data_IF_408154455090
#
_entry.id   IF_408154455090
#
_cell.length_a   1.000
_cell.length_b   1.000
_cell.length_c   1.000
_cell.angle_alpha   90.00
_cell.angle_beta   90.00
_cell.angle_gamma   90.00
#
_symmetry.space_group_name_H-M   'P 1'
#
loop_
_entity.id
_entity.type
_entity.pdbx_description
1 polymer ?
#
# COMPACT_ATOMS: atom_id res chain seq x y z
N UNK A 1 -1.16 -5.51 28.85
CA UNK A 1 -0.57 -3.96 28.11
C UNK A 1 -1.81 -3.59 27.60
N UNK A 2 -1.80 -1.94 27.73
CA UNK A 2 -2.82 -1.31 26.82
C UNK A 2 -2.26 -1.65 25.08
N UNK A 3 -3.56 -1.38 24.22
CA UNK A 3 -3.69 -1.75 23.03
C UNK A 3 -4.19 -0.31 22.59
N UNK A 4 -4.00 0.59 21.24
CA UNK A 4 -4.68 1.34 20.97
C UNK A 4 -4.51 1.49 19.20
N UNK A 5 -6.02 2.09 18.86
CA UNK A 5 -6.31 1.74 17.50
C UNK A 5 -5.86 2.98 16.71
N UNK A 6 -5.45 3.57 15.90
CA UNK A 6 -5.30 5.08 15.27
C UNK A 6 -5.06 5.24 13.45
N UNK A 7 -4.95 6.69 13.09
CA UNK A 7 -4.57 6.41 11.28
C UNK A 7 -2.94 7.10 11.63
N UNK A 8 -2.27 6.88 10.66
CA UNK A 8 -0.85 7.09 10.53
C UNK A 8 -0.81 8.65 10.09
N UNK A 9 -0.64 9.56 10.82
CA UNK A 9 -0.88 10.49 10.54
C UNK A 9 0.67 11.61 9.87
N UNK A 10 1.93 10.92 9.84
CA UNK A 10 2.94 11.39 9.66
C UNK A 10 4.11 10.17 9.29
N UNK A 11 4.29 9.92 7.87
CA UNK A 11 5.46 8.63 7.80
C UNK A 11 6.64 9.15 7.99
N UNK A 12 7.05 10.24 7.68
CA UNK A 12 8.48 11.05 7.29
C UNK A 12 9.79 10.92 7.86
N UNK A 13 9.71 10.40 9.12
CA UNK A 13 10.65 9.74 10.31
C UNK A 13 11.49 8.62 9.79
N UNK A 14 12.48 7.93 10.45
CA UNK A 14 12.91 7.09 9.88
C UNK A 14 12.61 6.01 11.11
N UNK A 15 12.24 4.93 10.77
CA UNK A 15 12.05 4.10 12.27
C UNK A 15 10.96 4.55 12.85
N UNK A 16 10.17 5.69 12.94
CA UNK A 16 9.33 6.42 13.44
C UNK A 16 7.82 6.46 12.95
N UNK A 17 6.93 6.78 13.49
CA UNK A 17 5.38 7.29 12.79
C UNK A 17 4.49 7.54 13.87
N UNK A 18 4.14 9.27 13.45
CA UNK A 18 2.91 9.51 14.50
C UNK A 18 1.43 9.19 13.77
N UNK A 19 0.99 8.67 15.13
CA UNK A 19 -0.47 7.65 15.15
C UNK A 19 -1.09 8.62 15.58
N UNK A 20 -2.33 9.47 15.30
CA UNK A 20 -2.99 9.66 16.07
C UNK A 20 -4.54 8.84 16.14
N UNK A 21 -4.93 8.87 17.64
CA UNK A 21 -5.70 8.51 18.07
C UNK A 21 -6.50 9.09 18.80
N UNK A 22 -8.31 8.74 18.07
CA UNK A 22 -9.35 9.69 18.41
C UNK A 22 -9.68 8.90 19.44
N UNK A 23 -10.30 9.81 20.47
CA UNK A 23 -11.34 9.13 21.53
C UNK A 23 -12.63 9.88 21.54
N UNK A 24 -13.86 9.51 21.92
CA UNK A 24 -14.66 10.61 22.12
C UNK A 24 -14.76 10.46 23.95
N UNK A 25 -15.56 12.24 24.32
CA UNK A 25 -15.02 12.40 25.59
C UNK A 25 -16.50 13.04 25.48
N UNK A 26 -17.39 13.23 26.92
CA UNK A 26 -18.14 13.80 27.37
C UNK A 26 -17.42 15.15 27.92
N UNK A 27 -17.76 16.62 27.59
CA UNK A 27 -17.52 17.43 28.51
C UNK A 27 -18.22 17.66 29.79
N UNK A 28 -17.59 17.10 31.14
CA UNK A 28 -17.88 17.85 32.42
C UNK A 28 -19.09 18.03 32.57
N UNK A 29 -19.80 19.23 32.42
CA UNK A 29 -20.98 20.93 32.47
C UNK A 29 -21.90 19.80 31.57
N UNK A 30 -21.54 20.04 30.58
CA UNK A 30 -22.96 19.54 29.39
C UNK A 30 -23.14 18.48 29.30
N UNK A 31 -22.27 17.36 28.81
CA UNK A 31 -22.24 15.63 28.76
C UNK A 31 -22.77 15.94 27.20
N UNK A 32 -22.36 16.71 26.48
CA UNK A 32 -22.35 17.02 24.84
C UNK A 32 -20.94 15.94 24.01
N UNK A 33 -21.02 14.68 23.63
CA UNK A 33 -20.19 14.07 23.13
C UNK A 33 -19.14 14.82 22.64
N UNK A 34 -17.80 15.64 22.53
CA UNK A 34 -16.50 15.57 21.46
C UNK A 34 -15.74 14.85 21.34
N UNK A 35 -14.99 15.18 20.01
CA UNK A 35 -13.88 14.05 19.50
C UNK A 35 -12.64 14.87 20.24
N UNK A 36 -11.85 13.96 20.47
CA UNK A 36 -10.31 14.40 20.84
C UNK A 36 -9.63 13.61 20.36
N UNK A 37 -8.47 14.30 19.78
CA UNK A 37 -7.44 13.66 18.91
C UNK A 37 -6.23 13.48 20.03
N UNK A 38 -5.40 12.35 20.27
CA UNK A 38 -3.61 12.67 21.00
C UNK A 38 -3.24 11.68 19.18
N UNK A 39 -1.82 12.50 19.12
CA UNK A 39 -0.75 12.18 18.40
C UNK A 39 -0.09 11.40 19.47
N UNK A 40 0.63 9.70 19.01
CA UNK A 40 1.26 9.29 19.64
C UNK A 40 2.63 9.02 18.88
N UNK A 41 4.07 9.55 19.33
CA UNK A 41 5.40 8.52 18.50
C UNK A 41 5.07 7.03 18.62
N UNK A 42 4.91 6.74 17.59
CA UNK A 42 5.36 4.76 18.11
C UNK A 42 6.39 4.47 16.80
N UNK A 43 7.40 3.29 17.29
CA UNK A 43 8.28 2.50 16.66
C UNK A 43 7.69 1.35 15.82
N UNK A 44 7.98 1.72 14.66
CA UNK A 44 7.77 1.49 13.18
C UNK A 44 9.08 0.20 12.88
N UNK A 45 9.91 -0.02 13.24
CA UNK A 45 11.39 -0.94 13.10
C UNK A 45 10.97 -2.31 12.88
N UNK A 46 10.35 -2.52 11.41
CA UNK A 46 10.28 -3.85 11.11
C UNK A 46 8.66 -3.60 10.51
N UNK A 47 8.34 -2.60 10.03
CA UNK A 47 6.70 -2.16 9.01
C UNK A 47 7.15 -0.84 8.04
N UNK A 48 6.76 -1.36 6.85
CA UNK A 48 6.46 -0.27 5.69
C UNK A 48 4.90 0.19 6.02
N UNK A 49 5.07 1.41 6.55
CA UNK A 49 4.05 1.94 7.14
C UNK A 49 3.68 3.50 6.30
N UNK A 50 2.48 3.76 5.66
CA UNK A 50 2.45 5.08 5.15
C UNK A 50 1.46 5.99 5.93
N UNK A 51 0.97 7.18 5.09
CA UNK A 51 0.60 8.39 5.66
C UNK A 51 -0.97 7.61 4.63
N UNK A 52 -2.18 7.76 6.05
CA UNK A 52 -3.41 7.10 6.06
C UNK A 52 -3.67 5.66 6.58
N UNK A 53 -2.73 4.86 6.62
CA UNK A 53 -2.81 3.67 6.99
C UNK A 53 -3.41 3.40 8.90
N UNK A 54 -4.14 2.50 8.89
CA UNK A 54 -5.23 2.03 10.26
C UNK A 54 -4.18 0.89 10.66
N UNK A 55 -3.62 1.66 12.25
CA UNK A 55 -2.56 0.85 12.96
C UNK A 55 -2.68 0.57 14.13
N UNK A 56 -2.60 -0.48 14.67
CA UNK A 56 -2.68 -0.69 15.99
C UNK A 56 -1.39 -0.77 16.74
N UNK A 57 -1.18 -0.12 18.11
CA UNK A 57 0.03 0.33 18.80
C UNK A 57 -0.53 -0.26 20.13
N UNK A 58 0.82 -0.25 20.67
CA UNK A 58 1.01 -1.19 21.71
C UNK A 58 2.04 -0.51 22.74
N UNK A 59 1.27 0.05 23.73
CA UNK A 59 2.66 0.44 25.21
C UNK A 59 3.69 -0.38 25.06
N UNK A 60 4.71 0.34 25.31
CA UNK A 60 6.46 -0.44 25.15
C UNK A 60 7.35 0.18 25.82
N UNK A 61 8.29 -0.15 26.53
CA UNK A 61 9.20 0.30 27.40
C UNK A 61 9.82 2.20 26.58
N UNK A 62 10.02 2.79 27.58
CA UNK A 62 10.26 3.83 26.80
C UNK A 62 11.87 4.02 25.85
N UNK A 63 11.84 3.88 24.68
CA UNK A 63 12.26 4.09 23.09
C UNK A 63 12.82 5.34 22.96
N UNK A 64 12.57 6.50 23.56
CA UNK A 64 12.96 8.10 23.58
C UNK A 64 12.10 8.64 24.77
N UNK A 65 12.38 10.25 24.63
CA UNK A 65 11.74 11.12 25.49
C UNK A 65 10.23 11.22 25.07
N UNK A 66 9.70 10.82 23.83
CA UNK A 66 8.60 10.56 23.53
C UNK A 66 7.86 9.31 23.07
N UNK A 67 8.67 8.36 22.32
CA UNK A 67 8.11 7.24 22.19
C UNK A 67 8.36 5.89 22.75
N UNK A 68 6.81 6.17 23.44
CA UNK A 68 6.62 4.63 24.03
C UNK A 68 5.85 4.00 23.36
N UNK A 69 5.36 3.64 22.58
CA UNK A 69 4.75 3.12 21.70
C UNK A 69 5.08 2.27 20.86
N UNK A 70 4.99 0.97 20.44
CA UNK A 70 5.47 0.08 19.45
C UNK A 70 4.15 0.02 18.40
N UNK A 71 4.39 -0.58 17.11
CA UNK A 71 3.67 -0.29 15.64
C UNK A 71 3.81 -2.21 16.18
N UNK A 72 2.26 -2.75 15.90
CA UNK A 72 1.92 -4.26 16.48
C UNK A 72 1.77 -4.97 15.23
N UNK A 73 0.65 -4.56 14.44
CA UNK A 73 -0.24 -4.90 13.77
C UNK A 73 -1.03 -3.88 12.65
N UNK A 74 -0.58 -3.91 11.27
CA UNK A 74 -1.63 -2.77 10.63
C UNK A 74 -2.83 -3.42 9.84
N UNK A 75 -3.70 -3.07 10.18
CA UNK A 75 -5.07 -3.35 9.98
C UNK A 75 -5.53 -3.27 8.48
N UNK A 76 -5.35 -1.99 8.11
CA UNK A 76 -5.64 -1.32 6.54
C UNK A 76 -5.23 -0.71 6.39
N UNK A 77 -4.14 -1.09 5.18
CA UNK A 77 -3.75 -0.60 4.36
C UNK A 77 -4.44 1.08 3.40
N UNK A 78 -3.79 2.10 3.41
CA UNK A 78 -4.30 3.07 2.75
C UNK A 78 -4.67 2.34 1.02
N UNK A 79 -5.43 3.21 0.29
CA UNK A 79 -6.09 2.76 -1.32
C UNK A 79 -4.82 3.65 -1.88
N UNK A 80 -4.27 3.24 -2.33
CA UNK A 80 -2.83 3.24 -3.51
C UNK A 80 -3.35 3.54 -4.71
N UNK A 81 -3.59 4.50 -5.39
CA UNK A 81 -3.36 4.98 -6.89
C UNK A 81 -2.55 3.89 -7.36
N UNK A 82 -1.63 3.63 -7.16
CA UNK A 82 -0.57 2.76 -7.86
C UNK A 82 -0.60 1.85 -8.09
N UNK A 83 -1.65 0.98 -7.39
CA UNK A 83 -2.25 -0.64 -7.59
C UNK A 83 -3.03 -0.65 -8.95
N UNK A 84 -4.03 0.74 -9.33
CA UNK A 84 -4.45 1.40 -10.23
C UNK A 84 -3.82 1.71 -11.70
N UNK A 85 -2.76 1.65 -11.30
CA UNK A 85 -1.91 2.31 -12.64
C UNK A 85 -1.13 1.12 -13.06
N UNK A 86 -0.84 0.12 -12.14
CA UNK A 86 -0.25 -1.05 -12.91
C UNK A 86 -1.01 -2.56 -13.71
N UNK A 87 -2.63 -2.04 -13.15
CA UNK A 87 -3.56 -2.97 -14.08
C UNK A 87 -3.52 -2.24 -15.27
N UNK A 88 -3.78 -0.65 -15.50
CA UNK A 88 -3.80 -0.19 -16.91
C UNK A 88 -2.95 -0.14 -17.78
N UNK A 89 -1.72 0.01 -17.20
CA UNK A 89 -0.48 -0.61 -17.39
C UNK A 89 0.10 -1.64 -18.52
N UNK A 90 -0.82 -3.00 -18.06
CA UNK A 90 -0.42 -4.62 -18.33
C UNK A 90 -1.50 -4.68 -19.43
N UNK A 91 -2.62 -4.06 -19.70
CA UNK A 91 -3.55 -4.36 -20.79
C UNK A 91 -2.86 -2.85 -21.70
N UNK A 92 -2.49 -1.78 -21.69
CA UNK A 92 -1.76 -1.08 -22.61
C UNK A 92 -0.82 -2.07 -23.37
N UNK A 93 -0.26 -2.65 -22.56
CA UNK A 93 1.11 -3.21 -23.31
C UNK A 93 0.79 -4.73 -23.89
N UNK A 94 -0.34 -5.71 -23.73
CA UNK A 94 -1.00 -6.53 -24.45
C UNK A 94 -1.56 -5.99 -25.67
N UNK A 95 -1.98 -4.95 -25.73
CA UNK A 95 -2.51 -4.31 -26.78
C UNK A 95 -2.09 -4.12 -28.26
N UNK A 96 -0.44 -3.73 -27.87
CA UNK A 96 0.55 -3.40 -28.93
C UNK A 96 1.41 -4.54 -29.51
N UNK A 97 0.61 -5.72 -29.30
CA UNK A 97 1.49 -6.89 -29.58
C UNK A 97 1.26 -7.59 -30.61
N UNK A 98 -0.24 -7.17 -31.30
CA UNK A 98 -0.87 -7.41 -32.56
C UNK A 98 -1.39 -7.13 -33.52
N UNK A 99 -0.38 -6.26 -33.62
CA UNK A 99 -0.11 -5.51 -35.22
C UNK A 99 1.07 -6.08 -36.11
N UNK A 100 1.76 -7.14 -35.72
CA UNK A 100 2.98 -7.21 -36.54
C UNK A 100 3.06 -9.07 -36.74
N UNK A 101 2.22 -9.55 -37.13
CA UNK A 101 2.05 -10.65 -37.57
C UNK A 101 0.90 -10.91 -38.54
N UNK A 102 1.26 -9.91 -40.07
CA UNK A 102 0.47 -10.16 -41.78
C UNK A 102 1.42 -11.30 -41.74
N UNK A 103 0.52 -12.80 -41.96
CA UNK A 103 1.12 -13.92 -42.71
C UNK A 103 1.79 -13.54 -44.14
N UNK A 104 3.28 -14.05 -45.10
CA UNK A 104 3.02 -14.03 -46.85
C UNK A 104 2.43 -15.73 -46.91
N UNK A 105 1.66 -15.21 -47.25
CA UNK A 105 0.98 -16.35 -48.33
C UNK A 105 1.71 -16.46 -49.61
N UNK A 106 2.05 -17.54 -49.72
CA UNK A 106 2.92 -18.33 -51.23
C UNK A 106 4.22 -19.28 -51.24
N UNK A 107 3.40 -20.08 -51.19
CA UNK A 107 4.42 -21.31 -50.98
C UNK A 107 4.72 -21.52 -52.92
N UNK A 108 6.19 -21.91 -52.48
CA UNK A 108 6.74 -21.95 -54.16
C UNK A 108 6.40 -23.59 -54.44
N UNK A 109 6.04 -24.02 -55.66
CA UNK A 109 5.58 -25.15 -55.77
C UNK A 109 6.53 -25.14 -57.23
N UNK A 110 7.86 -26.10 -56.86
CA UNK A 110 8.95 -26.51 -57.60
C UNK A 110 8.82 -27.33 -58.56
N UNK A 111 8.81 -27.62 -60.35
CA UNK A 111 8.49 -28.28 -61.43
C UNK A 111 10.26 -28.48 -61.29
N UNK A 112 10.63 -29.36 -61.32
CA UNK A 112 11.31 -29.99 -62.14
C UNK A 112 11.02 -31.56 -62.52
N UNK A 113 11.41 -31.76 -63.56
CA UNK A 113 11.32 -33.06 -63.73
C UNK A 113 12.56 -34.26 -63.94
N UNK A 114 11.95 -35.36 -63.29
CA UNK A 114 13.35 -36.46 -63.27
C UNK A 114 13.56 -36.60 -64.63
N UNK A 115 15.11 -36.36 -65.34
CA UNK A 115 15.48 -36.94 -66.14
C UNK A 115 15.85 -38.48 -66.22
N UNK A 116 15.98 -39.04 -67.17
CA UNK A 116 16.03 -40.41 -68.04
C UNK A 116 17.36 -41.27 -67.21
N UNK A 117 17.06 -42.51 -66.84
CA UNK A 117 17.61 -43.66 -67.22
C UNK A 117 17.17 -45.00 -67.08
#
# INVERSE_FOLDING_TARGET
MRTKKGTVTSAKMTGTVGVTVDAFVFHPVYRKRYRRNKTFLADANGHDLYEGDLVRITECRPISKRKHFKVTEVLEKAPRVDVMKEEEGVEEAMHHHKSHVEQPEGEKTEKTPPDAQ
#
